data_IF_887008038969
#
_entry.id   IF_887008038969
#
_cell.length_a   1.000
_cell.length_b   1.000
_cell.length_c   1.000
_cell.angle_alpha   90.00
_cell.angle_beta   90.00
_cell.angle_gamma   90.00
#
_symmetry.space_group_name_H-M   'P 1'
#
loop_
_entity.id
_entity.type
_entity.pdbx_description
1 polymer ?
#
# COMPACT_ATOMS: atom_id res chain seq x y z
N UNK A 1 -37.17 -56.35 19.39
CA UNK A 1 -36.09 -57.10 19.79
C UNK A 1 -35.33 -56.24 20.69
N UNK A 2 -35.92 -56.69 22.00
CA UNK A 2 -34.86 -55.75 23.03
C UNK A 2 -33.57 -56.03 23.60
N UNK A 3 -32.35 -55.39 22.90
CA UNK A 3 -31.32 -55.89 23.31
C UNK A 3 -30.73 -56.02 24.68
N UNK A 4 -30.76 -56.86 25.40
CA UNK A 4 -30.60 -57.15 26.66
C UNK A 4 -28.76 -56.50 26.33
N UNK A 5 -28.50 -55.56 27.42
CA UNK A 5 -27.45 -54.45 27.86
C UNK A 5 -26.91 -55.61 28.92
N UNK A 6 -26.13 -56.45 28.50
CA UNK A 6 -25.29 -57.24 29.88
C UNK A 6 -24.03 -56.57 30.48
N UNK A 7 -24.34 -55.50 31.27
CA UNK A 7 -23.33 -54.91 32.37
C UNK A 7 -22.49 -55.97 32.74
N UNK A 8 -21.29 -55.80 32.01
CA UNK A 8 -20.00 -56.00 32.21
C UNK A 8 -19.91 -56.67 34.28
N UNK A 9 -19.11 -57.78 34.39
CA UNK A 9 -18.86 -58.04 36.07
C UNK A 9 -17.94 -57.31 36.29
N UNK A 10 -16.95 -56.41 35.77
CA UNK A 10 -16.25 -55.50 36.57
C UNK A 10 -17.59 -54.18 36.46
N UNK A 11 -18.52 -53.78 35.98
CA UNK A 11 -19.54 -52.83 36.21
C UNK A 11 -20.15 -53.30 37.33
N UNK A 12 -20.57 -54.50 37.54
CA UNK A 12 -21.15 -54.83 38.61
C UNK A 12 -20.26 -55.35 40.20
N UNK A 13 -19.14 -55.59 40.27
CA UNK A 13 -18.55 -55.18 40.99
C UNK A 13 -18.12 -53.83 41.68
N UNK A 14 -18.13 -52.34 40.51
CA UNK A 14 -17.88 -51.38 41.03
C UNK A 14 -19.25 -50.91 41.81
N UNK A 15 -20.42 -50.86 41.10
CA UNK A 15 -21.49 -51.20 41.69
C UNK A 15 -21.93 -51.25 43.46
N UNK A 16 -21.39 -52.66 43.26
CA UNK A 16 -21.50 -53.10 44.58
C UNK A 16 -20.46 -52.45 45.44
N UNK A 17 -19.22 -52.26 45.20
CA UNK A 17 -18.30 -51.20 46.27
C UNK A 17 -18.86 -50.43 46.79
N UNK A 18 -19.16 -49.68 45.58
CA UNK A 18 -19.88 -48.16 45.58
C UNK A 18 -20.80 -48.51 46.50
N UNK A 19 -22.20 -49.33 46.40
CA UNK A 19 -22.98 -49.16 47.29
C UNK A 19 -22.84 -49.24 48.54
N UNK A 20 -21.63 -50.43 49.17
CA UNK A 20 -21.03 -50.28 50.50
C UNK A 20 -20.70 -49.38 51.32
N UNK A 21 -19.45 -48.64 49.98
CA UNK A 21 -19.08 -47.15 50.67
C UNK A 21 -20.48 -46.29 50.80
N UNK A 22 -21.03 -45.91 50.42
CA UNK A 22 -22.17 -45.07 50.51
C UNK A 22 -22.68 -45.25 51.94
N UNK A 23 -23.28 -46.77 51.81
CA UNK A 23 -23.78 -47.32 53.36
C UNK A 23 -22.72 -46.99 54.88
N UNK A 24 -21.65 -47.14 53.97
CA UNK A 24 -20.87 -47.06 55.51
C UNK A 24 -19.97 -45.58 55.84
N UNK A 25 -20.18 -44.81 54.75
CA UNK A 25 -19.24 -43.54 54.87
C UNK A 25 -20.23 -42.43 54.20
N UNK A 26 -21.30 -42.41 54.03
CA UNK A 26 -22.22 -41.30 53.24
C UNK A 26 -22.16 -41.42 51.99
N UNK A 27 -22.86 -40.40 51.62
CA UNK A 27 -22.53 -39.64 50.38
C UNK A 27 -21.98 -39.37 50.30
N UNK A 28 -20.58 -39.21 49.26
CA UNK A 28 -19.16 -38.44 48.99
C UNK A 28 -20.00 -36.69 48.79
N UNK A 29 -19.20 -36.20 49.95
CA UNK A 29 -19.57 -34.60 49.62
C UNK A 29 -18.99 -34.28 48.24
N UNK A 30 -19.73 -33.67 47.38
CA UNK A 30 -19.29 -33.01 46.20
C UNK A 30 -18.61 -31.39 46.54
N UNK A 31 -17.44 -31.24 46.95
CA UNK A 31 -16.98 -29.95 47.11
C UNK A 31 -16.59 -29.72 45.55
N UNK A 32 -17.44 -28.53 45.03
CA UNK A 32 -17.43 -27.84 43.58
C UNK A 32 -16.12 -27.34 43.67
N UNK A 33 -15.01 -27.11 44.78
CA UNK A 33 -13.61 -26.60 44.31
C UNK A 33 -12.62 -26.87 43.02
N UNK A 34 -13.54 -28.09 43.01
CA UNK A 34 -12.67 -28.66 41.46
C UNK A 34 -12.92 -27.92 40.12
N UNK A 35 -14.24 -27.69 39.96
CA UNK A 35 -14.28 -26.83 38.90
C UNK A 35 -13.90 -25.79 39.13
N UNK A 36 -13.50 -25.00 39.61
CA UNK A 36 -12.48 -23.73 39.54
C UNK A 36 -11.82 -23.57 39.23
N UNK A 37 -10.50 -24.75 40.33
CA UNK A 37 -9.39 -24.68 40.24
C UNK A 37 -9.38 -25.13 38.47
N UNK A 38 -10.06 -26.10 38.26
CA UNK A 38 -9.53 -26.74 36.55
C UNK A 38 -9.90 -25.50 35.83
N UNK A 39 -11.20 -24.57 35.67
CA UNK A 39 -11.14 -23.71 35.06
C UNK A 39 -9.68 -22.88 35.24
N UNK A 40 -9.34 -22.36 36.42
CA UNK A 40 -8.09 -21.61 36.51
C UNK A 40 -7.03 -22.40 35.76
N UNK A 41 -6.74 -23.36 36.16
CA UNK A 41 -5.84 -24.45 35.51
C UNK A 41 -5.56 -24.47 34.06
N UNK A 42 -7.10 -24.59 33.13
CA UNK A 42 -7.48 -24.55 31.91
C UNK A 42 -6.77 -23.20 31.51
N UNK A 43 -6.91 -22.42 32.14
CA UNK A 43 -6.96 -20.77 31.54
C UNK A 43 -5.52 -20.42 31.76
N UNK A 44 -4.90 -20.72 33.07
CA UNK A 44 -3.00 -20.59 33.05
C UNK A 44 -2.67 -21.44 31.89
N UNK A 45 -2.75 -22.80 31.44
CA UNK A 45 -2.68 -23.39 30.81
C UNK A 45 -2.86 -22.69 29.19
N UNK A 46 -3.41 -22.00 28.86
CA UNK A 46 -4.30 -21.22 27.56
C UNK A 46 -3.31 -20.12 27.51
N UNK A 47 -3.24 -19.07 28.67
CA UNK A 47 -2.54 -18.10 28.86
C UNK A 47 -1.10 -18.25 28.45
N UNK A 48 -0.30 -19.28 28.87
CA UNK A 48 1.01 -19.71 28.48
C UNK A 48 1.31 -20.00 27.46
N UNK A 49 0.25 -20.42 26.38
CA UNK A 49 0.88 -20.68 25.24
C UNK A 49 0.46 -19.58 23.94
N UNK A 50 0.01 -18.50 24.16
CA UNK A 50 -0.11 -17.75 23.42
C UNK A 50 1.35 -16.61 23.50
N UNK A 51 2.55 -16.87 23.22
CA UNK A 51 3.56 -15.93 22.53
C UNK A 51 3.83 -16.02 21.68
N UNK A 52 3.51 -14.92 20.74
CA UNK A 52 3.41 -15.03 19.29
C UNK A 52 5.00 -15.21 19.27
N UNK A 53 5.11 -15.81 18.13
CA UNK A 53 6.51 -16.38 17.98
C UNK A 53 6.80 -14.75 16.65
N UNK A 54 7.12 -13.82 17.12
CA UNK A 54 7.84 -12.78 16.51
C UNK A 54 8.08 -13.28 15.35
N UNK A 55 8.87 -13.75 15.40
CA UNK A 55 10.52 -14.61 14.18
C UNK A 55 9.28 -15.85 13.19
N UNK A 56 8.45 -16.30 13.56
CA UNK A 56 8.02 -17.19 12.82
C UNK A 56 7.16 -16.87 11.89
N UNK A 57 6.48 -16.21 12.03
CA UNK A 57 5.27 -15.21 11.31
C UNK A 57 5.68 -13.99 10.70
N UNK A 58 6.73 -13.40 10.61
CA UNK A 58 7.59 -12.41 10.06
C UNK A 58 7.76 -12.98 8.40
N UNK A 59 7.96 -13.55 8.26
CA UNK A 59 8.04 -13.96 6.67
C UNK A 59 6.08 -14.14 6.21
N UNK A 60 5.14 -14.39 7.43
CA UNK A 60 3.44 -14.61 6.58
C UNK A 60 2.59 -12.80 6.68
N UNK A 61 3.51 -12.28 7.73
CA UNK A 61 3.74 -10.95 7.73
C UNK A 61 4.17 -10.16 6.49
N UNK A 62 5.18 -9.89 6.10
CA UNK A 62 5.93 -9.77 4.76
C UNK A 62 4.84 -9.91 3.16
N UNK A 63 4.75 -11.50 3.43
CA UNK A 63 4.19 -11.74 2.55
C UNK A 63 2.72 -11.26 2.18
N UNK A 64 1.88 -11.34 3.62
CA UNK A 64 0.31 -10.71 3.68
C UNK A 64 0.40 -8.99 3.33
N UNK A 65 1.62 -8.77 3.62
CA UNK A 65 1.83 -7.35 3.44
C UNK A 65 2.29 -6.63 1.91
N UNK A 66 3.20 -7.37 1.24
CA UNK A 66 3.18 -7.70 -0.30
C UNK A 66 1.92 -7.77 -0.98
N UNK A 67 1.37 -9.05 -0.49
CA UNK A 67 -0.35 -9.25 -1.13
C UNK A 67 -1.04 -8.65 -0.83
N UNK A 68 -1.07 -7.43 0.00
CA UNK A 68 -2.25 -6.55 -0.19
C UNK A 68 -1.68 -5.37 -0.48
N UNK A 69 -0.53 -5.00 -0.74
CA UNK A 69 0.11 -4.01 -1.67
C UNK A 69 -0.14 -4.57 -3.36
N UNK A 70 0.36 -5.69 -3.44
CA UNK A 70 -0.20 -6.12 -4.79
C UNK A 70 -1.95 -5.85 -5.29
N UNK A 71 -2.49 -6.22 -4.51
CA UNK A 71 -4.47 -6.42 -4.68
C UNK A 71 -4.82 -5.58 -4.61
N UNK A 72 -4.63 -4.30 -3.82
CA UNK A 72 -5.61 -3.31 -3.64
C UNK A 72 -6.37 -3.63 -2.88
N UNK A 73 -6.41 -4.57 -1.74
CA UNK A 73 -7.80 -5.28 -1.11
C UNK A 73 -7.72 -4.95 0.31
N UNK A 74 -6.71 -4.28 0.90
CA UNK A 74 -6.72 -3.89 2.31
C UNK A 74 -6.94 -2.46 2.07
N UNK A 75 -7.95 -1.80 3.11
CA UNK A 75 -8.23 -0.50 3.34
C UNK A 75 -6.77 0.37 4.08
N UNK A 76 -6.83 1.28 4.49
CA UNK A 76 -6.60 2.09 5.24
C UNK A 76 -7.14 1.77 7.12
N UNK A 77 -8.24 1.46 7.35
CA UNK A 77 -8.81 1.38 8.20
C UNK A 77 -8.25 -0.20 9.05
N UNK A 78 -8.54 -1.00 7.73
CA UNK A 78 -7.96 -1.97 8.03
C UNK A 78 -6.82 -2.72 8.79
N UNK A 79 -6.16 -1.79 7.91
CA UNK A 79 -4.23 -1.81 8.33
C UNK A 79 -3.96 -1.79 9.48
N UNK A 80 -4.45 -0.25 9.75
CA UNK A 80 -4.21 0.88 11.15
C UNK A 80 -5.17 -0.52 12.04
N UNK A 81 -6.17 -1.10 11.98
CA UNK A 81 -6.61 -2.11 12.98
C UNK A 81 -5.29 -3.29 13.06
N UNK A 82 -4.92 -3.66 12.20
CA UNK A 82 -4.08 -4.97 12.33
C UNK A 82 -2.47 -4.47 12.72
N UNK A 83 -2.12 -3.17 12.40
CA UNK A 83 -0.97 -2.83 13.32
C UNK A 83 -1.66 -2.53 14.32
N UNK A 84 -2.55 -1.80 15.61
CA UNK A 84 -3.12 -1.86 16.25
C UNK A 84 -2.82 -3.32 16.98
N UNK A 85 -3.25 -4.22 16.80
CA UNK A 85 -3.60 -5.35 16.99
C UNK A 85 -2.41 -6.04 17.34
N UNK A 86 -1.38 -5.62 16.49
CA UNK A 86 -0.02 -6.66 16.56
C UNK A 86 1.18 -5.67 17.32
N UNK A 87 0.59 -4.86 17.47
CA UNK A 87 1.41 -3.86 18.85
C UNK A 87 0.92 -4.02 20.18
N UNK A 88 -0.76 -4.55 20.11
CA UNK A 88 -1.56 -4.65 21.77
C UNK A 88 -2.09 -3.42 21.96
N UNK A 89 -2.20 -2.58 20.95
CA UNK A 89 -2.50 -1.24 21.02
C UNK A 89 -4.23 -1.03 20.88
N UNK A 90 -4.99 -0.15 22.15
CA UNK A 90 -6.53 0.02 21.52
C UNK A 90 -6.67 0.84 20.39
N UNK A 91 -7.41 0.60 19.42
CA UNK A 91 -7.14 0.97 17.88
C UNK A 91 -8.31 2.40 18.75
N UNK A 92 -9.27 2.42 19.34
CA UNK A 92 -10.37 3.15 20.33
C UNK A 92 -9.31 4.49 20.90
N UNK A 93 -8.31 4.43 21.94
CA UNK A 93 -7.68 5.53 22.32
C UNK A 93 -6.73 5.90 21.66
N UNK A 94 -5.75 4.79 20.18
CA UNK A 94 -5.35 5.73 19.56
C UNK A 94 -5.76 6.46 18.30
N UNK A 95 -7.32 6.64 18.23
CA UNK A 95 -8.21 7.58 17.52
C UNK A 95 -8.34 8.69 18.61
N UNK A 96 -8.80 8.59 19.60
CA UNK A 96 -9.22 9.75 20.75
C UNK A 96 -8.78 10.61 21.33
N UNK A 97 -8.89 11.54 21.40
CA UNK A 97 -8.38 12.66 21.61
C UNK A 97 -7.16 12.55 22.72
N UNK A 98 -6.98 11.51 23.35
CA UNK A 98 -5.98 11.43 24.35
C UNK A 98 -4.73 12.05 24.29
N UNK A 99 -3.76 12.64 25.26
CA UNK A 99 -2.57 13.19 24.85
C UNK A 99 -1.20 12.85 25.35
N UNK A 100 -1.70 11.92 26.32
CA UNK A 100 -0.60 10.98 27.55
C UNK A 100 0.24 10.78 26.21
N UNK A 101 1.50 10.47 27.30
CA UNK A 101 3.10 10.48 26.41
C UNK A 101 3.41 9.44 26.08
N UNK A 102 2.81 8.45 26.15
CA UNK A 102 2.87 6.89 26.15
C UNK A 102 1.78 6.48 24.89
N UNK A 103 0.55 7.62 25.04
CA UNK A 103 -0.75 7.14 23.68
C UNK A 103 -0.26 8.05 22.73
N UNK A 104 0.09 9.50 22.81
CA UNK A 104 1.04 9.56 21.28
C UNK A 104 1.81 9.20 20.74
N UNK A 105 2.91 8.39 21.89
CA UNK A 105 4.40 7.30 21.05
C UNK A 105 3.55 6.33 20.21
N UNK A 106 2.39 5.64 20.37
CA UNK A 106 2.05 4.15 20.35
C UNK A 106 1.27 4.94 19.08
N UNK A 107 0.48 6.37 19.10
CA UNK A 107 0.07 7.00 17.82
C UNK A 107 1.12 7.27 16.93
N UNK A 108 1.88 7.65 16.79
CA UNK A 108 3.16 8.15 16.34
C UNK A 108 3.40 6.94 15.42
N UNK A 109 3.67 5.61 16.30
CA UNK A 109 4.24 4.43 15.20
C UNK A 109 2.80 3.87 14.60
N UNK A 110 1.65 4.40 14.69
CA UNK A 110 0.57 3.86 14.09
C UNK A 110 0.45 4.62 12.72
N UNK A 111 0.27 5.60 12.97
CA UNK A 111 0.71 6.81 11.52
C UNK A 111 1.63 6.48 10.74
N UNK A 112 2.97 5.94 11.24
CA UNK A 112 3.76 6.06 10.77
C UNK A 112 4.19 4.78 9.80
N UNK A 113 3.58 3.34 10.36
CA UNK A 113 3.31 2.03 9.63
C UNK A 113 1.81 2.51 8.80
N UNK A 114 1.06 3.24 8.79
CA UNK A 114 0.30 3.15 7.89
C UNK A 114 0.75 4.19 6.85
N UNK A 115 1.22 5.00 6.81
CA UNK A 115 2.27 5.77 5.44
C UNK A 115 3.22 5.15 5.15
N UNK A 116 3.81 4.42 6.30
CA UNK A 116 4.53 3.24 5.26
C UNK A 116 4.36 2.60 4.29
N UNK A 117 3.52 1.96 4.66
CA UNK A 117 2.08 1.14 3.96
C UNK A 117 1.61 1.35 2.32
N UNK A 118 0.97 2.87 2.99
CA UNK A 118 0.53 3.64 1.58
C UNK A 118 0.93 5.01 1.15
N UNK A 119 2.26 4.98 0.81
CA UNK A 119 3.01 6.04 0.59
C UNK A 119 2.60 7.05 -0.16
N UNK A 120 1.94 6.73 -1.34
CA UNK A 120 0.93 7.21 -2.21
C UNK A 120 -0.25 8.16 -1.70
N UNK A 121 -0.29 7.95 -0.55
CA UNK A 121 -1.76 8.52 0.14
C UNK A 121 -1.45 10.43 0.55
N UNK A 122 -2.16 11.10 0.02
CA UNK A 122 -1.77 12.15 0.78
C UNK A 122 -1.90 12.66 2.35
N UNK A 123 -0.82 13.18 3.05
CA UNK A 123 -1.16 13.48 4.73
C UNK A 123 -2.50 14.52 5.19
N UNK A 124 -2.77 14.85 4.37
CA UNK A 124 -4.26 15.29 4.52
C UNK A 124 -5.39 14.51 4.23
N UNK A 125 -5.13 13.49 3.58
CA UNK A 125 -6.08 12.21 3.51
C UNK A 125 -6.18 11.13 5.10
N UNK A 126 -4.44 10.77 4.87
CA UNK A 126 -4.11 10.39 6.50
C UNK A 126 -4.89 11.48 7.74
N UNK A 127 -5.23 12.57 7.33
CA UNK A 127 -5.39 13.25 8.96
C UNK A 127 -6.86 13.07 9.00
N UNK A 128 -7.86 13.18 7.90
CA UNK A 128 -8.90 12.49 8.51
C UNK A 128 -9.38 11.44 8.53
N UNK A 129 -8.61 10.29 7.75
CA UNK A 129 -8.69 9.10 8.46
C UNK A 129 -8.69 8.73 10.10
N UNK A 130 -7.59 9.56 10.31
CA UNK A 130 -6.87 9.40 12.21
C UNK A 130 -8.16 10.58 13.20
N UNK A 131 -8.76 11.56 12.09
CA UNK A 131 -9.69 12.67 12.89
C UNK A 131 -8.49 13.40 13.40
N UNK A 132 -7.61 13.74 12.83
CA UNK A 132 -6.26 15.01 12.89
C UNK A 132 -6.32 16.12 11.95
N UNK A 133 -5.47 17.06 12.22
CA UNK A 133 -4.90 18.11 11.55
C UNK A 133 -3.50 17.46 10.93
N UNK A 134 -3.72 17.56 9.88
CA UNK A 134 -2.42 17.60 8.55
C UNK A 134 -1.06 18.06 9.45
N UNK A 135 -0.93 18.74 10.37
CA UNK A 135 0.48 19.44 10.97
C UNK A 135 0.69 17.92 11.84
N UNK A 136 -0.38 17.81 13.13
CA UNK A 136 -0.38 16.49 13.77
C UNK A 136 0.26 15.13 12.71
N UNK A 137 -0.51 15.03 11.72
CA UNK A 137 0.06 14.19 10.84
C UNK A 137 1.94 14.12 10.44
N UNK A 138 2.33 15.42 9.82
CA UNK A 138 3.60 15.78 10.01
C UNK A 138 4.58 15.68 11.11
N UNK A 139 3.84 16.10 12.25
CA UNK A 139 4.97 16.53 13.45
C UNK A 139 4.77 14.38 13.62
N UNK A 140 3.93 13.91 13.51
CA UNK A 140 4.03 12.63 14.16
C UNK A 140 5.15 11.75 13.46
N UNK A 141 4.86 11.35 11.87
CA UNK A 141 5.46 11.42 11.16
C UNK A 141 7.19 11.34 11.39
N UNK A 142 7.27 13.13 11.49
CA UNK A 142 8.61 13.05 11.91
C UNK A 142 9.28 12.48 13.32
N UNK A 143 8.63 12.49 14.58
CA UNK A 143 8.95 12.12 15.45
C UNK A 143 9.39 10.43 15.39
N UNK A 144 8.56 10.18 14.75
CA UNK A 144 8.78 8.57 14.51
C UNK A 144 9.91 8.18 13.84
N UNK A 145 10.22 8.87 12.59
CA UNK A 145 11.28 9.17 11.89
C UNK A 145 12.36 9.24 12.82
N UNK A 146 12.47 10.22 13.48
CA UNK A 146 13.19 10.42 14.08
C UNK A 146 13.63 9.48 15.39
N UNK A 147 12.78 9.11 15.77
CA UNK A 147 13.15 7.84 16.78
C UNK A 147 13.66 6.44 16.27
N UNK A 148 13.16 6.02 14.69
CA UNK A 148 13.99 5.22 14.08
C UNK A 148 15.62 5.44 12.91
N UNK A 149 15.92 6.53 13.08
CA UNK A 149 17.05 7.24 12.68
C UNK A 149 16.75 7.11 10.92
N UNK A 150 15.45 7.36 10.46
CA UNK A 150 14.83 7.96 9.22
C UNK A 150 15.29 9.23 9.04
N UNK A 151 15.85 9.45 7.90
CA UNK A 151 15.64 10.99 7.52
C UNK A 151 13.79 11.20 6.74
N UNK A 152 14.00 12.09 6.98
CA UNK A 152 12.31 12.46 6.49
C UNK A 152 11.53 12.27 5.11
N UNK A 153 13.59 13.28 4.43
CA UNK A 153 13.20 13.01 2.71
C UNK A 153 12.85 11.37 2.12
N UNK A 154 13.65 10.70 3.29
CA UNK A 154 13.81 9.26 2.53
C UNK A 154 12.04 8.55 2.67
N UNK A 155 11.58 9.49 3.59
CA UNK A 155 9.63 8.69 3.67
C UNK A 155 8.77 9.15 2.29
N UNK A 156 9.72 10.52 1.65
CA UNK A 156 9.07 11.13 0.12
C UNK A 156 9.55 10.49 -1.11
N UNK A 157 10.90 9.89 -0.94
CA UNK A 157 11.89 9.70 -1.91
C UNK A 157 11.13 9.17 -3.10
N UNK A 158 11.17 9.34 -4.32
CA UNK A 158 10.49 8.92 -5.52
C UNK A 158 10.60 7.52 -5.53
N UNK A 159 12.02 6.49 -5.15
CA UNK A 159 11.95 5.11 -5.47
C UNK A 159 11.40 4.45 -4.02
N UNK A 160 10.81 4.85 -3.19
CA UNK A 160 9.89 4.65 -2.24
C UNK A 160 8.60 4.50 -2.46
N UNK A 161 7.98 5.67 -3.01
CA UNK A 161 6.69 5.95 -3.05
C UNK A 161 6.09 5.45 -4.36
N UNK A 162 7.14 5.37 -5.30
CA UNK A 162 7.18 4.90 -6.81
C UNK A 162 8.06 4.02 -7.10
N UNK A 163 8.51 2.70 -6.94
CA UNK A 163 9.64 1.82 -7.16
C UNK A 163 9.65 1.36 -8.34
N UNK A 164 8.71 1.37 -9.23
CA UNK A 164 8.37 0.52 -10.58
C UNK A 164 8.27 2.11 -11.32
N UNK A 165 8.73 2.86 -11.01
CA UNK A 165 8.26 4.38 -11.88
C UNK A 165 9.55 4.09 -13.15
N UNK A 166 10.48 3.86 -12.57
CA UNK A 166 11.73 4.14 -13.58
C UNK A 166 11.44 2.66 -14.64
N UNK A 167 11.53 1.51 -14.32
CA UNK A 167 10.61 0.12 -15.51
C UNK A 167 9.75 1.00 -15.97
N UNK A 168 8.29 1.36 -15.16
CA UNK A 168 6.73 1.87 -16.15
C UNK A 168 7.05 2.48 -16.90
N UNK A 169 7.92 4.01 -16.66
CA UNK A 169 8.47 4.56 -17.92
C UNK A 169 8.93 3.92 -19.30
N UNK A 170 10.01 3.13 -18.90
CA UNK A 170 11.15 2.40 -19.58
C UNK A 170 10.61 1.41 -20.45
N UNK A 171 9.35 0.38 -19.81
CA UNK A 171 8.39 0.02 -20.49
C UNK A 171 7.56 1.11 -21.27
N UNK A 172 7.07 1.99 -21.44
CA UNK A 172 6.30 2.78 -22.22
C UNK A 172 5.25 2.71 -21.71
N UNK A 173 4.69 2.60 -20.96
CA UNK A 173 3.53 3.11 -20.39
C UNK A 173 3.20 4.08 -20.26
N UNK A 174 1.46 4.75 -20.54
CA UNK A 174 1.57 6.46 -20.42
C UNK A 174 1.29 7.37 -19.35
N UNK A 175 1.86 8.25 -19.02
CA UNK A 175 1.48 8.76 -17.83
C UNK A 175 0.19 8.67 -16.86
N UNK A 176 -0.69 8.47 -17.85
CA UNK A 176 -2.09 7.96 -17.33
C UNK A 176 -2.49 6.58 -17.10
N UNK A 177 -1.96 5.72 -17.23
CA UNK A 177 -1.60 4.36 -17.07
C UNK A 177 -0.66 3.92 -15.42
N UNK A 178 0.78 4.45 -15.45
CA UNK A 178 1.25 4.62 -14.42
C UNK A 178 0.24 5.52 -13.19
N UNK A 179 -0.12 6.75 -13.96
CA UNK A 179 -1.23 7.51 -12.74
C UNK A 179 -2.39 6.44 -12.29
N UNK A 180 -2.65 5.50 -12.92
CA UNK A 180 -3.89 4.56 -12.61
C UNK A 180 -2.96 3.65 -11.47
N UNK A 181 -2.21 3.03 -12.10
CA UNK A 181 -1.47 1.91 -10.98
C UNK A 181 -1.50 2.74 -9.61
N UNK A 182 -0.43 3.76 -9.60
CA UNK A 182 -0.06 4.68 -7.98
C UNK A 182 -1.80 4.52 -7.56
N UNK A 183 -2.58 5.12 -8.32
CA UNK A 183 -3.99 5.92 -7.75
C UNK A 183 -4.07 7.61 -7.34
N UNK A 184 -2.31 7.98 -8.25
CA UNK A 184 -2.54 9.94 -8.27
C UNK A 184 -2.58 10.33 -9.59
N UNK A 185 -3.04 11.37 -9.62
CA UNK A 185 -3.02 12.64 -10.86
C UNK A 185 -2.29 12.11 -11.89
N UNK A 186 -2.02 12.16 -12.96
CA UNK A 186 -0.95 12.40 -14.15
C UNK A 186 -0.16 13.37 -14.29
N UNK A 187 -0.34 14.85 -13.50
CA UNK A 187 0.59 15.66 -13.23
C UNK A 187 1.31 15.25 -12.33
N UNK A 188 1.20 14.53 -11.08
CA UNK A 188 1.83 14.42 -10.06
C UNK A 188 3.03 13.14 -10.94
N UNK A 189 2.51 12.34 -11.30
CA UNK A 189 3.66 11.14 -12.30
C UNK A 189 4.72 12.27 -12.75
N UNK A 190 3.96 12.91 -13.97
CA UNK A 190 4.66 13.98 -14.58
C UNK A 190 5.65 14.71 -14.09
N UNK A 191 5.33 15.55 -12.69
CA UNK A 191 6.52 15.94 -12.20
C UNK A 191 7.51 14.93 -11.18
N UNK A 192 7.01 14.10 -11.24
CA UNK A 192 8.15 13.22 -10.55
C UNK A 192 9.18 11.70 -11.76
N UNK A 193 8.87 12.24 -13.00
CA UNK A 193 9.47 11.25 -13.85
C UNK A 193 10.26 12.61 -14.43
N UNK A 194 9.71 13.64 -14.43
CA UNK A 194 10.71 15.04 -14.59
C UNK A 194 11.86 15.07 -13.20
N UNK A 195 11.53 15.22 -12.58
CA UNK A 195 13.17 15.25 -11.24
C UNK A 195 13.74 14.00 -11.42
N UNK A 196 13.25 12.69 -12.13
CA UNK A 196 14.51 12.19 -12.36
C UNK A 196 14.83 11.81 -13.64
N UNK A 197 14.84 13.03 -14.23
CA UNK A 197 15.17 13.34 -15.80
C UNK A 197 14.51 12.26 -16.73
N UNK A 198 13.45 11.91 -16.58
CA UNK A 198 13.19 10.37 -18.13
C UNK A 198 12.07 11.37 -18.44
N UNK A 199 12.02 12.70 -18.85
CA UNK A 199 10.78 13.34 -19.36
C UNK A 199 11.29 13.37 -20.69
N UNK A 200 12.37 12.58 -21.26
CA UNK A 200 12.47 12.41 -22.65
C UNK A 200 11.58 11.15 -23.29
N UNK A 201 11.69 10.23 -22.34
CA UNK A 201 10.83 9.10 -22.63
C UNK A 201 9.72 8.26 -22.50
N UNK A 202 9.17 10.31 -21.97
CA UNK A 202 7.95 10.74 -21.97
C UNK A 202 7.33 11.46 -23.56
N UNK A 203 7.93 10.59 -24.00
CA UNK A 203 7.34 10.83 -25.86
C UNK A 203 5.67 10.52 -25.95
N UNK A 204 5.08 11.34 -25.22
CA UNK A 204 3.33 11.44 -26.43
C UNK A 204 4.02 11.07 -27.99
N UNK A 205 3.06 9.58 -28.43
CA UNK A 205 3.39 9.26 -29.43
C UNK A 205 3.60 10.56 -30.64
N UNK A 206 4.51 11.21 -30.76
CA UNK A 206 4.65 11.76 -31.88
C UNK A 206 4.21 11.21 -33.19
N UNK A 207 2.99 11.49 -33.72
CA UNK A 207 2.56 10.84 -35.00
C UNK A 207 4.17 11.30 -36.04
N UNK A 208 5.13 10.12 -36.27
CA UNK A 208 5.82 10.07 -36.97
C UNK A 208 5.22 10.24 -38.18
N UNK A 209 5.07 11.46 -39.12
CA UNK A 209 4.67 11.35 -40.42
C UNK A 209 5.92 10.40 -41.55
N UNK A 210 5.05 9.93 -42.13
CA UNK A 210 5.75 8.78 -42.95
C UNK A 210 6.78 10.27 -43.51
N UNK A 211 7.99 9.30 -43.88
CA UNK A 211 9.31 10.02 -44.78
C UNK A 211 8.77 10.78 -45.99
N UNK A 212 7.91 10.03 -46.35
CA UNK A 212 7.43 10.86 -47.72
C UNK A 212 6.58 12.30 -48.09
N UNK A 213 5.69 11.68 -46.83
CA UNK A 213 4.98 13.25 -46.40
C UNK A 213 6.13 14.62 -45.71
N UNK A 214 6.86 14.17 -45.17
CA UNK A 214 8.10 15.20 -44.79
C UNK A 214 8.46 16.08 -45.73
N UNK A 215 9.14 15.01 -47.12
CA UNK A 215 9.85 15.48 -48.35
C UNK A 215 8.79 16.33 -48.81
N UNK A 216 7.48 15.54 -49.11
CA UNK A 216 6.81 17.03 -49.43
C UNK A 216 5.61 17.76 -49.24
N UNK A 217 6.61 18.40 -47.59
CA UNK A 217 6.56 19.37 -46.76
C UNK A 217 7.73 20.21 -47.00
N UNK A 218 8.51 19.57 -47.32
CA UNK A 218 9.74 20.43 -47.31
C UNK A 218 9.81 21.20 -48.37
N UNK A 219 9.42 20.57 -49.78
CA UNK A 219 9.64 21.16 -51.44
C UNK A 219 8.56 22.33 -51.04
N UNK A 220 7.30 22.29 -50.26
CA UNK A 220 6.46 23.23 -50.53
C UNK A 220 7.15 24.34 -49.54
N UNK A 221 7.52 23.88 -48.53
CA UNK A 221 8.16 24.74 -47.52
C UNK A 221 9.18 25.47 -48.40
N UNK A 222 10.07 25.04 -49.16
CA UNK A 222 11.47 26.09 -50.16
C UNK A 222 10.14 26.36 -51.37
N UNK A 223 9.21 26.15 -52.01
CA UNK A 223 8.91 26.93 -53.47
C UNK A 223 8.16 28.05 -52.70
N UNK A 224 8.29 28.47 -50.82
CA UNK A 224 7.63 29.42 -50.95
C UNK A 224 6.73 29.26 -50.34
N UNK A 225 5.46 28.24 -50.15
CA UNK A 225 4.40 28.64 -49.68
C UNK A 225 4.17 29.07 -48.41
N UNK A 226 3.21 29.77 -47.98
CA UNK A 226 2.85 29.78 -46.56
C UNK A 226 2.46 28.57 -45.72
N UNK A 227 3.16 28.40 -44.38
CA UNK A 227 2.96 27.45 -43.13
C UNK A 227 1.51 27.73 -43.12
N UNK A 228 0.54 28.53 -43.30
CA UNK A 228 -0.71 28.57 -43.32
C UNK A 228 -1.00 27.15 -44.62
N UNK A 229 -1.16 27.42 -45.76
CA UNK A 229 -1.29 26.59 -46.85
C UNK A 229 -0.78 25.66 -47.41
N UNK A 230 0.63 25.06 -45.96
CA UNK A 230 0.96 23.69 -45.77
C UNK A 230 0.41 23.06 -44.73
N UNK A 231 -0.05 23.97 -43.64
CA UNK A 231 -1.05 23.07 -42.32
C UNK A 231 -2.20 22.75 -43.10
N UNK A 232 -2.78 23.53 -43.85
CA UNK A 232 -4.07 22.74 -44.59
C UNK A 232 -4.00 21.90 -45.59
N UNK A 233 -2.87 21.51 -46.21
CA UNK A 233 -2.76 20.79 -47.24
C UNK A 233 -1.99 19.33 -46.81
N UNK A 234 -1.71 19.82 -45.64
CA UNK A 234 -1.54 18.28 -45.19
C UNK A 234 -1.86 17.58 -43.68
N UNK A 235 -3.21 18.69 -43.57
CA UNK A 235 -3.58 18.50 -41.99
C UNK A 235 -2.83 18.47 -40.76
N UNK A 236 -2.19 18.85 -41.03
CA UNK A 236 -0.99 19.21 -39.48
C UNK A 236 -1.46 20.49 -38.76
N UNK A 237 -0.82 20.52 -37.63
CA UNK A 237 -0.86 21.85 -36.87
C UNK A 237 0.33 22.50 -37.08
N UNK A 238 0.23 24.28 -36.88
CA UNK A 238 1.56 25.13 -36.67
C UNK A 238 2.04 24.47 -35.95
N UNK A 239 1.88 24.14 -34.79
CA UNK A 239 3.49 23.42 -33.84
C UNK A 239 3.82 22.30 -34.12
N UNK A 240 3.06 22.00 -34.67
CA UNK A 240 4.13 20.59 -35.76
C UNK A 240 4.71 21.07 -36.42
N UNK A 241 4.10 21.85 -37.55
CA UNK A 241 5.08 22.27 -38.90
C UNK A 241 6.28 23.10 -37.89
N UNK A 242 6.29 23.52 -37.31
CA UNK A 242 7.50 24.64 -36.62
C UNK A 242 8.08 23.51 -35.86
N UNK A 243 8.01 22.45 -34.99
CA UNK A 243 8.94 21.41 -35.08
C UNK A 243 9.54 20.60 -35.94
N UNK A 244 9.14 20.31 -37.13
CA UNK A 244 9.42 19.85 -38.37
C UNK A 244 10.53 21.05 -39.07
N UNK A 245 10.18 22.27 -39.32
CA UNK A 245 11.04 22.90 -39.60
C UNK A 245 12.46 22.88 -38.75
N UNK A 246 12.08 22.94 -37.71
CA UNK A 246 13.35 23.63 -36.58
C UNK A 246 14.17 21.98 -36.48
N UNK A 247 13.59 20.80 -36.78
CA UNK A 247 14.74 19.57 -36.63
C UNK A 247 14.97 19.03 -37.28
N UNK A 248 14.49 19.77 -38.58
CA UNK A 248 15.26 19.90 -40.18
C UNK A 248 16.27 21.35 -40.40
N UNK A 249 16.17 21.78 -39.48
CA UNK A 249 17.25 22.95 -39.58
C UNK A 249 16.62 23.65 -41.25
N UNK A 250 15.34 23.67 -41.69
CA UNK A 250 14.97 24.19 -43.06
C UNK A 250 14.84 25.72 -43.11
N UNK A 251 14.51 26.43 -42.08
CA UNK A 251 15.12 27.38 -41.92
C UNK A 251 16.21 28.45 -42.09
N UNK A 252 17.38 27.77 -41.69
CA UNK A 252 18.41 28.11 -41.98
C UNK A 252 18.98 28.10 -43.66
N UNK A 253 18.54 26.62 -44.09
CA UNK A 253 18.81 26.44 -45.26
C UNK A 253 18.22 27.56 -46.35
N UNK A 254 17.03 27.99 -46.08
CA UNK A 254 16.17 28.83 -47.03
C UNK A 254 16.30 30.34 -46.44
N UNK A 255 17.65 30.44 -45.47
CA UNK A 255 18.15 32.11 -45.34
C UNK A 255 19.14 31.86 -45.86
N UNK A 256 19.96 30.86 -45.90
CA UNK A 256 20.83 30.69 -46.31
C UNK A 256 21.22 30.81 -48.25
N UNK A 257 19.64 30.26 -49.04
CA UNK A 257 19.50 29.95 -49.84
C UNK A 257 19.02 31.21 -50.62
N UNK A 258 18.53 32.30 -50.11
CA UNK A 258 18.17 33.55 -50.09
C UNK A 258 19.15 34.79 -50.08
N UNK A 259 20.11 34.62 -49.18
CA UNK A 259 21.37 35.14 -49.34
C UNK A 259 22.51 35.12 -49.88
N UNK A 260 21.79 34.26 -51.01
CA UNK A 260 22.96 33.85 -52.56
C UNK A 260 22.28 34.35 -53.74
#
# INVERSE_FOLDING_TARGET
MNQMVTISYEDQLKAKAKAVRERLMGKPKVVNVAKEVIREANARKFSARSRPRADADAHVRAWQAYHARVANQITIEDYRQQVCDQQGFDNDVIMGPNRQDHIVRQRDFVIFEVHMMFPTVAKLELARRFGRDNSTIRQSLSREAARRGVDEEDLTSIERVYPTLREDVAQGLSLYEIAKKYGVGSATIGRKVRMIGLSDQLGGRKTRLPQHLIEAIEEDYFSGKTGNKICQRYHISRAHLRDIVRRYGWSEIRAKARAR
#
